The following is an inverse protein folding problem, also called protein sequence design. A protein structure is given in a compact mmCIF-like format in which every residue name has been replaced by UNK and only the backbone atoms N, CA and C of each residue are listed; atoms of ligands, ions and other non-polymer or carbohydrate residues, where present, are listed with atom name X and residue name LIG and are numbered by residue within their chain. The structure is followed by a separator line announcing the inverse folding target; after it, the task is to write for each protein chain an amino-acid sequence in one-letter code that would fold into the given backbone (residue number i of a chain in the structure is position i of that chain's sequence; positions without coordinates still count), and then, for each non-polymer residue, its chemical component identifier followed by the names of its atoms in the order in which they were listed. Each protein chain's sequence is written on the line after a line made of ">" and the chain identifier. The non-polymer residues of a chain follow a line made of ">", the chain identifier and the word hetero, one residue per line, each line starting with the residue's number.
data_IF_018281100311
#
_entry.id   IF_018281100311
#
_cell.length_a   1.000
_cell.length_b   1.000
_cell.length_c   1.000
_cell.angle_alpha   90.00
_cell.angle_beta   90.00
_cell.angle_gamma   90.00
#
_symmetry.space_group_name_H-M   'P 1'
#
loop_
_entity.id
_entity.type
_entity.pdbx_description
1 polymer ?
#
# COMPACT_ATOMS: atom_id res chain seq x y z
N UNK A 1 4.27 15.04 0.27
CA UNK A 1 2.65 14.12 -0.41
C UNK A 1 2.36 15.34 -1.09
N UNK A 2 1.21 14.90 -1.45
CA UNK A 2 0.22 15.49 -2.79
C UNK A 2 -0.99 14.53 -2.68
N UNK A 3 -2.33 15.41 -1.97
CA UNK A 3 -3.36 14.64 -2.20
C UNK A 3 -4.60 15.71 -2.31
N UNK A 4 -6.05 15.39 -2.80
CA UNK A 4 -7.19 15.81 -2.80
C UNK A 4 -8.08 15.59 -1.67
N UNK A 5 -8.32 16.33 -1.10
CA UNK A 5 -9.92 16.13 0.16
C UNK A 5 -10.24 17.35 0.70
N UNK A 6 -10.81 17.28 1.27
CA UNK A 6 -11.45 18.71 2.29
C UNK A 6 -11.63 18.74 3.24
N UNK A 7 -11.85 19.95 4.08
CA UNK A 7 -11.74 20.38 5.41
C UNK A 7 -12.93 20.09 5.71
N UNK A 8 -12.90 19.03 7.05
CA UNK A 8 -14.40 18.80 7.90
C UNK A 8 -14.37 17.74 8.92
N UNK A 9 -15.17 17.05 8.96
CA UNK A 9 -15.09 16.00 10.23
C UNK A 9 -15.36 14.56 9.22
N UNK A 10 -15.67 14.69 7.83
CA UNK A 10 -15.99 13.76 6.96
C UNK A 10 -15.53 14.27 5.67
N UNK A 11 -15.32 12.90 4.82
CA UNK A 11 -14.86 13.24 3.60
C UNK A 11 -15.90 13.25 3.05
N UNK A 12 -16.07 14.97 2.21
CA UNK A 12 -16.97 15.02 1.22
C UNK A 12 -17.49 14.48 -0.11
N UNK A 13 -18.41 14.29 -0.61
CA UNK A 13 -18.61 13.52 -2.00
C UNK A 13 -19.15 14.33 -3.16
N UNK A 14 -18.93 16.09 -2.37
CA UNK A 14 -19.39 17.41 -3.68
C UNK A 14 -17.97 17.76 -3.79
N UNK A 15 -17.97 17.48 -5.22
CA UNK A 15 -16.88 17.88 -6.02
C UNK A 15 -16.54 19.37 -6.01
N UNK A 16 -17.33 20.28 -5.41
CA UNK A 16 -16.78 21.22 -4.93
C UNK A 16 -16.39 21.71 -3.68
N UNK A 17 -16.71 20.59 -2.80
CA UNK A 17 -15.52 21.07 -1.70
C UNK A 17 -14.20 20.23 -1.83
N UNK A 18 -13.84 19.68 -2.73
CA UNK A 18 -12.54 18.82 -2.92
C UNK A 18 -11.24 19.94 -3.68
N UNK A 19 -10.65 20.17 -2.45
CA UNK A 19 -8.85 20.79 -3.15
C UNK A 19 -8.11 19.98 -2.74
N UNK A 20 -7.03 20.42 -3.51
CA UNK A 20 -5.67 20.05 -3.74
C UNK A 20 -4.97 20.86 -2.42
N UNK A 21 -4.23 19.36 -1.85
CA UNK A 21 -3.09 20.12 -0.97
C UNK A 21 -1.93 19.37 -0.69
N UNK A 22 -0.99 19.87 -0.11
CA UNK A 22 0.42 19.83 -0.30
C UNK A 22 0.98 19.74 0.88
N UNK A 23 2.07 18.76 1.30
CA UNK A 23 2.41 18.54 2.43
C UNK A 23 4.44 18.35 2.49
N UNK A 24 5.22 18.69 3.21
CA UNK A 24 6.49 18.87 2.91
C UNK A 24 7.33 17.96 4.29
N UNK A 25 6.36 17.91 5.62
CA UNK A 25 6.68 17.05 6.66
C UNK A 25 6.13 15.97 7.00
N UNK A 26 5.96 15.30 5.60
CA UNK A 26 5.72 13.84 5.92
C UNK A 26 3.75 13.65 6.48
N UNK A 27 3.16 15.05 6.46
CA UNK A 27 1.92 14.75 6.80
C UNK A 27 1.33 15.64 8.20
N UNK A 28 2.60 16.26 9.16
CA UNK A 28 1.79 16.98 10.20
C UNK A 28 1.34 17.87 10.06
N UNK A 29 1.84 18.36 8.65
CA UNK A 29 1.17 20.34 8.24
C UNK A 29 0.78 20.24 6.80
N UNK A 30 -0.41 20.29 6.18
CA UNK A 30 -0.99 20.28 4.99
C UNK A 30 -1.57 22.16 4.80
N UNK A 31 -0.67 22.24 3.50
CA UNK A 31 -1.17 23.74 3.02
C UNK A 31 -2.19 23.11 1.45
N UNK A 32 -2.87 24.09 1.67
CA UNK A 32 -3.83 24.06 0.83
C UNK A 32 -3.19 24.77 -0.72
N UNK A 33 -2.96 24.49 -1.61
CA UNK A 33 -2.36 24.46 -3.10
C UNK A 33 -3.27 25.33 -4.12
N UNK A 34 -4.30 24.30 -4.22
CA UNK A 34 -5.09 25.24 -5.30
C UNK A 34 -6.72 24.60 -5.20
N UNK A 35 -7.92 24.84 -5.34
CA UNK A 35 -9.54 24.36 -5.36
C UNK A 35 -9.83 23.74 -6.29
N UNK A 36 -10.31 22.68 -6.25
CA UNK A 36 -10.64 21.59 -7.02
C UNK A 36 -9.14 20.54 -7.10
N UNK A 37 -9.68 19.00 -7.58
CA UNK A 37 -8.76 17.96 -7.94
C UNK A 37 -7.82 18.36 -9.12
N UNK A 38 -6.60 18.51 -9.07
CA UNK A 38 -5.69 18.52 -10.07
C UNK A 38 -4.78 17.25 -9.77
N UNK A 39 -4.27 17.04 -11.00
CA UNK A 39 -3.41 15.65 -11.00
C UNK A 39 -1.69 16.26 -10.40
N UNK A 40 -1.29 15.85 -9.81
CA UNK A 40 0.07 16.32 -9.30
C UNK A 40 1.09 15.46 -9.53
N UNK A 41 2.16 15.39 -10.31
CA UNK A 41 3.06 14.52 -10.76
C UNK A 41 4.55 15.24 -9.90
N UNK A 42 5.57 14.53 -10.09
CA UNK A 42 6.88 15.08 -8.77
C UNK A 42 8.03 14.34 -9.45
N UNK A 43 8.71 15.04 -10.13
CA UNK A 43 10.33 14.81 -10.93
C UNK A 43 11.42 15.15 -10.46
N UNK A 44 12.65 14.47 -10.04
CA UNK A 44 14.15 14.79 -9.72
C UNK A 44 14.14 14.65 -8.54
N UNK A 45 13.75 13.60 -7.76
CA UNK A 45 13.73 13.56 -6.30
C UNK A 45 13.06 14.33 -5.57
N UNK A 46 12.09 14.98 -6.37
CA UNK A 46 10.91 16.13 -5.35
C UNK A 46 11.80 17.51 -5.61
N UNK A 47 13.11 17.90 -6.43
CA UNK A 47 13.04 19.01 -7.00
C UNK A 47 12.14 19.76 -7.49
N UNK A 48 11.55 19.19 -8.11
CA UNK A 48 10.24 19.92 -9.06
C UNK A 48 8.67 19.00 -8.69
N UNK A 49 8.07 19.98 -8.10
CA UNK A 49 6.20 19.46 -8.21
C UNK A 49 5.50 20.31 -9.24
N UNK A 50 5.07 19.25 -10.24
CA UNK A 50 4.22 19.95 -11.02
C UNK A 50 2.77 19.89 -10.31
N UNK A 51 1.35 20.41 -10.73
CA UNK A 51 -0.12 19.77 -10.40
C UNK A 51 -0.24 20.22 -11.92
N UNK A 52 -1.53 19.69 -12.57
CA UNK A 52 -2.14 20.45 -13.71
C UNK A 52 -3.90 20.29 -13.23
N UNK A 53 -4.57 20.58 -14.15
CA UNK A 53 -5.95 20.98 -13.82
C UNK A 53 -6.83 19.35 -14.73
N UNK A 54 -7.23 18.72 -13.67
CA UNK A 54 -8.27 17.23 -14.31
C UNK A 54 -9.21 17.65 -14.99
N UNK A 55 -10.24 18.46 -14.04
CA UNK A 55 -11.65 18.72 -14.67
C UNK A 55 -11.45 19.36 -16.41
N UNK A 56 -10.98 20.23 -15.89
CA UNK A 56 -11.42 21.18 -17.53
C UNK A 56 -10.23 20.99 -18.53
N UNK A 57 -10.41 21.30 -19.53
CA UNK A 57 -9.94 21.38 -20.76
C UNK A 57 -8.40 22.71 -20.34
N UNK A 58 -7.24 22.47 -20.56
CA UNK A 58 -6.30 22.82 -20.35
C UNK A 58 -5.08 23.30 -21.00
N UNK A 59 -4.26 24.36 -21.32
CA UNK A 59 -3.47 24.58 -21.75
C UNK A 59 -1.99 25.00 -21.54
N UNK A 60 -2.26 24.49 -19.89
CA UNK A 60 -1.06 25.51 -19.08
C UNK A 60 -0.66 24.06 -18.16
N UNK A 61 0.09 24.19 -17.05
CA UNK A 61 0.56 23.35 -15.97
C UNK A 61 1.57 24.45 -14.95
N UNK A 62 0.84 24.37 -13.90
CA UNK A 62 1.29 25.27 -12.77
C UNK A 62 2.39 23.97 -12.25
N UNK A 63 3.98 24.69 -11.92
CA UNK A 63 4.93 24.06 -11.45
C UNK A 63 5.59 24.62 -9.88
N UNK A 64 6.32 24.21 -9.08
CA UNK A 64 7.12 24.69 -8.07
C UNK A 64 8.38 23.93 -7.94
N UNK A 65 10.23 25.27 -7.81
CA UNK A 65 11.19 24.63 -8.28
C UNK A 65 11.57 24.52 -6.79
N UNK A 66 11.31 25.22 -5.54
CA UNK A 66 11.60 26.16 -4.71
C UNK A 66 10.84 25.41 -3.47
N UNK A 67 10.08 23.93 -3.09
CA UNK A 67 9.81 23.31 -2.47
C UNK A 67 8.52 24.10 -2.08
N UNK A 68 7.48 24.82 -2.81
CA UNK A 68 6.25 25.10 -2.55
C UNK A 68 5.63 26.40 -2.17
N UNK A 69 7.69 27.06 -1.88
CA UNK A 69 7.39 28.71 -1.23
C UNK A 69 6.13 29.67 -2.65
N UNK A 70 6.64 29.30 -3.88
CA UNK A 70 6.02 29.99 -5.22
C UNK A 70 5.89 28.74 -6.01
N UNK A 71 4.78 29.60 -6.56
CA UNK A 71 4.20 28.38 -7.93
C UNK A 71 4.42 29.70 -9.29
N UNK A 72 4.71 29.10 -9.92
CA UNK A 72 4.83 28.89 -11.64
C UNK A 72 4.17 28.70 -12.59
N UNK A 73 3.55 29.62 -13.94
CA UNK A 73 2.72 28.61 -14.66
C UNK A 73 3.35 28.90 -16.24
N UNK A 74 3.11 27.74 -16.41
CA UNK A 74 3.77 27.48 -17.88
C UNK A 74 2.64 27.42 -18.83
N UNK A 75 2.81 27.90 -19.83
CA UNK A 75 2.19 27.23 -21.18
C UNK A 75 2.14 26.88 -22.02
N UNK A 76 2.31 25.39 -22.46
CA UNK A 76 2.59 24.34 -23.05
C UNK A 76 2.19 23.97 -24.54
N UNK A 77 0.99 25.05 -24.63
CA UNK A 77 0.27 24.75 -25.86
C UNK A 77 -0.49 25.78 -26.22
N UNK A 78 -0.84 26.31 -27.70
CA UNK A 78 -1.79 27.32 -27.63
C UNK A 78 -3.04 27.05 -27.58
N UNK A 79 -3.62 26.02 -27.94
CA UNK A 79 -5.04 25.36 -27.87
C UNK A 79 -5.07 24.16 -26.42
N UNK A 80 -6.30 24.57 -26.00
CA UNK A 80 -6.28 23.86 -24.66
C UNK A 80 -6.45 22.09 -25.07
N UNK A 81 -6.23 21.31 -24.19
CA UNK A 81 -6.64 19.56 -24.25
C UNK A 81 -7.41 19.20 -22.93
N UNK A 82 -7.89 18.23 -23.10
CA UNK A 82 -8.18 17.51 -21.77
C UNK A 82 -7.41 16.63 -21.72
N UNK A 83 -6.57 16.80 -20.63
CA UNK A 83 -5.67 16.17 -20.38
C UNK A 83 -6.09 14.57 -19.64
N UNK A 84 -5.37 13.67 -19.75
CA UNK A 84 -5.61 12.25 -19.44
C UNK A 84 -4.63 11.72 -18.39
N UNK A 85 -3.40 12.53 -18.49
CA UNK A 85 -2.58 12.23 -17.21
C UNK A 85 -1.04 12.98 -17.86
N UNK A 86 -0.52 13.36 -16.79
CA UNK A 86 0.92 13.44 -16.70
C UNK A 86 2.06 12.62 -16.34
N UNK A 87 3.50 11.90 -16.47
CA UNK A 87 4.07 11.42 -16.43
C UNK A 87 5.18 11.62 -16.35
N UNK A 88 6.40 10.91 -15.67
CA UNK A 88 7.95 11.21 -15.27
C UNK A 88 8.37 10.09 -15.80
N UNK A 89 9.77 9.60 -16.05
CA UNK A 89 10.50 8.07 -15.70
C UNK A 89 9.79 7.48 -14.89
N UNK A 90 10.00 6.21 -14.98
CA UNK A 90 10.66 5.55 -13.93
C UNK A 90 11.51 5.70 -13.13
N UNK A 91 11.13 5.47 -11.90
CA UNK A 91 12.21 6.55 -11.02
C UNK A 91 12.41 7.25 -10.31
N UNK A 92 11.06 8.54 -11.02
CA UNK A 92 10.62 10.25 -10.46
C UNK A 92 12.36 10.53 -10.29
N UNK A 93 13.18 10.72 -11.17
CA UNK A 93 14.52 10.92 -11.38
C UNK A 93 14.86 12.11 -12.08
N UNK A 94 13.94 12.26 -13.22
CA UNK A 94 13.73 13.15 -14.22
C UNK A 94 13.50 14.41 -14.51
N UNK A 95 13.59 15.44 -14.73
CA UNK A 95 13.13 16.75 -14.79
C UNK A 95 12.22 16.90 -16.05
N UNK A 96 11.85 15.68 -17.04
CA UNK A 96 10.80 15.63 -18.11
C UNK A 96 9.85 14.93 -17.94
N UNK A 97 9.15 15.84 -18.85
CA UNK A 97 7.80 15.17 -18.16
C UNK A 97 6.74 15.23 -19.31
N UNK A 98 6.07 13.74 -19.24
CA UNK A 98 4.99 13.28 -20.45
C UNK A 98 3.64 13.88 -20.27
N UNK A 99 2.94 14.87 -21.08
CA UNK A 99 1.49 14.98 -20.90
C UNK A 99 0.72 14.57 -21.76
N UNK A 100 -0.03 13.29 -21.83
CA UNK A 100 -1.29 12.88 -22.50
C UNK A 100 -2.50 13.36 -22.56
N UNK A 101 -3.76 13.68 -23.64
CA UNK A 101 -4.72 13.79 -23.89
C UNK A 101 -5.06 13.96 -25.01
N UNK A 102 -6.52 14.46 -24.65
CA UNK A 102 -7.06 15.00 -26.29
C UNK A 102 -7.64 16.27 -26.74
N UNK A 103 -7.25 16.93 -28.02
CA UNK A 103 -7.58 17.97 -28.51
C UNK A 103 -9.03 18.04 -29.18
N UNK A 104 -9.66 18.52 -29.32
CA UNK A 104 -11.03 18.64 -29.90
C UNK A 104 -11.19 19.72 -30.40
N UNK A 105 -11.22 19.50 -31.98
CA UNK A 105 -11.22 21.04 -32.94
C UNK A 105 -11.89 20.78 -33.90
N UNK A 106 -13.39 21.68 -33.79
CA UNK A 106 -14.86 20.87 -34.51
C UNK A 106 -14.99 19.72 -34.50
N UNK A 107 -15.30 19.16 -35.42
CA UNK A 107 -15.79 17.96 -34.83
C UNK A 107 -14.68 16.66 -34.51
N UNK A 108 -13.56 16.87 -34.68
CA UNK A 108 -12.63 15.87 -34.82
C UNK A 108 -11.65 16.25 -33.23
N UNK A 109 -11.31 14.35 -32.84
CA UNK A 109 -11.24 13.98 -32.10
C UNK A 109 -9.56 13.61 -32.05
N UNK A 110 -8.32 14.00 -31.38
CA UNK A 110 -6.99 13.41 -31.93
C UNK A 110 -6.31 13.76 -30.62
N UNK A 111 -5.85 12.62 -30.07
CA UNK A 111 -4.47 12.47 -29.13
C UNK A 111 -3.80 13.18 -29.39
N UNK A 112 -3.00 13.49 -28.23
CA UNK A 112 -1.60 14.66 -28.28
C UNK A 112 -0.77 14.00 -27.02
N UNK A 113 0.25 14.02 -27.26
CA UNK A 113 1.72 14.01 -26.28
C UNK A 113 2.21 15.21 -26.05
N UNK A 114 2.77 15.71 -25.25
CA UNK A 114 3.71 16.84 -24.89
C UNK A 114 4.97 16.46 -24.06
N UNK A 115 5.66 16.84 -24.60
CA UNK A 115 7.02 16.22 -24.07
C UNK A 115 7.14 17.84 -23.59
N UNK A 116 7.63 17.85 -22.07
CA UNK A 116 7.53 19.07 -21.13
C UNK A 116 9.28 19.10 -20.64
N UNK A 117 10.08 20.14 -20.82
CA UNK A 117 12.06 19.88 -20.30
C UNK A 117 11.63 21.16 -19.18
N UNK A 118 11.80 20.76 -17.79
CA UNK A 118 12.20 22.27 -17.35
C UNK A 118 14.20 22.76 -16.87
N UNK A 119 14.67 21.24 -17.62
CA UNK A 119 16.14 21.76 -17.39
C UNK A 119 16.47 23.33 -17.47
N UNK A 120 15.64 24.21 -18.01
CA UNK A 120 16.10 25.54 -17.97
C UNK A 120 16.06 26.53 -16.80
N UNK A 121 14.71 25.38 -15.91
CA UNK A 121 14.08 26.15 -14.48
C UNK A 121 14.88 26.58 -13.52
N UNK A 122 16.04 25.68 -13.48
CA UNK A 122 16.64 25.37 -12.42
C UNK A 122 17.96 26.27 -12.33
N UNK A 123 18.65 26.89 -10.92
CA UNK A 123 19.72 27.61 -10.99
C UNK A 123 21.16 26.60 -11.45
N UNK A 124 20.67 25.43 -11.20
CA UNK A 124 22.26 24.08 -11.75
C UNK A 124 22.00 23.26 -10.48
N UNK A 125 23.29 22.33 -11.00
CA UNK A 125 22.67 21.06 -9.48
C UNK A 125 23.18 21.52 -8.53
N UNK A 126 22.55 20.89 -7.41
CA UNK A 126 22.74 21.40 -5.98
C UNK A 126 24.21 21.45 -5.56
N UNK A 127 24.68 21.78 -4.97
CA UNK A 127 26.21 21.66 -4.41
C UNK A 127 25.60 21.78 -2.70
N UNK A 128 26.52 20.06 -2.21
CA UNK A 128 26.27 19.82 -1.48
C UNK A 128 28.24 20.24 -0.44
N UNK A 129 27.77 20.80 1.24
CA UNK A 129 26.26 20.62 2.06
C UNK A 129 25.70 22.21 1.46
N UNK A 130 25.86 22.61 0.90
CA UNK A 130 25.47 24.21 0.85
C UNK A 130 24.16 24.64 0.71
N UNK A 131 23.39 23.78 -0.21
CA UNK A 131 22.14 23.66 -0.65
C UNK A 131 20.99 22.74 -0.24
N UNK A 132 21.92 22.03 1.18
CA UNK A 132 21.24 21.08 1.65
C UNK A 132 21.14 21.77 3.37
N UNK A 133 19.95 21.11 4.11
CA UNK A 133 19.77 20.91 5.46
C UNK A 133 19.30 19.58 5.78
N UNK A 134 19.69 19.33 7.54
CA UNK A 134 19.21 17.95 8.15
C UNK A 134 17.78 18.62 8.14
N UNK A 135 17.11 17.22 7.91
CA UNK A 135 15.29 17.11 7.88
C UNK A 135 15.49 15.71 9.12
N UNK A 136 14.57 16.13 10.37
CA UNK A 136 14.23 14.94 10.79
C UNK A 136 12.31 14.61 10.75
N UNK A 137 11.66 13.15 10.15
CA UNK A 137 10.30 13.55 10.77
C UNK A 137 10.21 13.28 12.35
N UNK A 138 8.73 13.81 12.62
CA UNK A 138 8.62 13.84 13.70
C UNK A 138 7.50 13.93 14.34
N UNK A 139 6.62 13.13 15.12
CA UNK A 139 5.42 13.27 15.41
C UNK A 139 4.72 14.39 16.54
N UNK A 140 4.02 13.92 17.37
CA UNK A 140 3.48 15.04 18.86
C UNK A 140 4.19 14.17 20.04
N UNK A 141 5.21 13.18 19.82
CA UNK A 141 5.64 12.85 20.68
C UNK A 141 6.80 13.18 20.52
N UNK A 142 7.76 13.50 19.20
CA UNK A 142 9.36 14.06 18.91
C UNK A 142 9.41 13.64 17.98
N UNK A 143 10.80 13.49 17.95
CA UNK A 143 11.71 12.96 16.79
C UNK A 143 11.95 11.36 16.31
N UNK A 144 11.81 10.73 17.84
CA UNK A 144 11.77 9.19 17.94
C UNK A 144 10.84 8.77 17.01
N UNK A 145 11.01 7.61 16.37
CA UNK A 145 9.91 7.45 15.55
C UNK A 145 10.20 5.45 15.36
N UNK A 146 9.48 5.19 16.29
CA UNK A 146 9.66 3.67 16.19
C UNK A 146 11.91 3.48 16.71
N UNK A 147 11.69 3.58 17.77
CA UNK A 147 12.78 4.11 17.88
C UNK A 147 14.18 4.57 17.73
N UNK A 148 14.22 5.33 16.46
CA UNK A 148 14.93 5.96 15.92
C UNK A 148 14.64 7.23 15.44
N UNK A 149 15.48 8.25 15.58
CA UNK A 149 15.82 9.25 14.92
C UNK A 149 16.29 9.40 13.54
N UNK A 150 16.00 9.44 12.55
CA UNK A 150 16.26 9.56 10.54
C UNK A 150 16.48 11.12 10.63
N UNK A 151 17.76 11.53 10.35
CA UNK A 151 17.87 13.23 10.08
C UNK A 151 18.50 13.01 8.35
N UNK A 152 17.48 13.60 7.26
CA UNK A 152 17.58 13.46 6.35
C UNK A 152 18.54 14.95 5.76
N UNK A 153 19.28 14.54 5.39
CA UNK A 153 19.94 15.74 4.23
C UNK A 153 19.13 15.87 3.15
N UNK A 154 17.79 17.20 2.95
CA UNK A 154 17.09 17.59 1.83
C UNK A 154 17.96 19.08 1.27
N UNK A 155 17.42 19.21 0.20
CA UNK A 155 17.34 20.32 -0.18
C UNK A 155 16.42 21.37 0.59
N UNK A 156 17.53 22.65 1.02
CA UNK A 156 17.35 23.69 1.28
C UNK A 156 15.89 24.21 1.29
N UNK A 157 14.89 24.82 1.44
CA UNK A 157 13.70 25.57 1.69
C UNK A 157 14.00 26.76 0.51
N UNK A 158 13.58 27.30 -0.73
CA UNK A 158 14.10 28.34 -1.27
C UNK A 158 14.82 28.07 -1.89
N UNK A 159 15.83 27.01 -2.53
CA UNK A 159 17.21 26.78 -3.39
C UNK A 159 16.03 26.11 -4.55
N UNK A 160 16.37 26.19 -5.97
CA UNK A 160 16.01 26.37 -6.90
C UNK A 160 16.70 25.39 -7.82
N UNK A 161 17.76 24.78 -7.51
CA UNK A 161 19.06 23.77 -7.79
C UNK A 161 18.41 22.26 -8.11
N UNK A 162 19.02 21.99 -9.33
CA UNK A 162 18.15 20.04 -9.09
C UNK A 162 19.15 19.29 -8.73
N UNK A 163 18.39 17.69 -8.67
CA UNK A 163 19.27 16.96 -7.93
C UNK A 163 20.43 16.22 -8.71
N UNK A 164 19.75 15.80 -10.41
CA UNK A 164 20.00 14.88 -11.19
C UNK A 164 19.25 13.48 -11.10
N UNK A 165 19.72 12.69 -12.18
CA UNK A 165 19.38 11.20 -11.84
C UNK A 165 19.93 10.09 -10.98
N UNK A 166 21.63 10.52 -10.93
CA UNK A 166 22.47 9.49 -9.92
C UNK A 166 22.65 10.01 -8.50
N UNK A 167 21.26 11.03 -8.51
CA UNK A 167 20.84 11.74 -6.89
C UNK A 167 21.17 10.44 -5.38
N UNK A 168 21.81 10.27 -4.10
CA UNK A 168 21.29 9.77 -3.82
C UNK A 168 21.17 10.39 -2.30
N UNK A 169 19.68 9.88 -1.86
CA UNK A 169 19.20 10.55 -0.63
C UNK A 169 20.49 10.60 0.62
N UNK A 170 21.11 11.20 1.27
CA UNK A 170 21.81 10.58 2.93
C UNK A 170 20.81 10.89 3.75
N UNK A 171 21.16 9.93 4.69
CA UNK A 171 20.57 9.40 6.21
C UNK A 171 21.13 9.71 7.17
N UNK A 172 20.86 10.25 8.18
CA UNK A 172 21.58 9.40 9.52
C UNK A 172 20.78 9.28 10.63
N UNK A 173 21.00 7.80 10.68
CA UNK A 173 20.09 7.19 12.14
C UNK A 173 21.18 7.49 13.59
N UNK A 174 20.08 7.91 14.58
CA UNK A 174 20.43 7.83 15.83
C UNK A 174 19.64 6.81 16.40
N UNK A 175 19.79 6.05 17.45
CA UNK A 175 18.57 4.71 18.17
C UNK A 175 18.50 5.34 19.34
N UNK A 176 17.20 5.96 19.88
CA UNK A 176 16.89 6.23 21.16
C UNK A 176 16.68 5.24 22.17
N UNK A 177 16.14 5.85 23.49
CA UNK A 177 16.31 4.69 24.39
C UNK A 177 14.67 4.47 24.37
N UNK A 178 14.32 2.97 24.40
CA UNK A 178 13.01 2.41 24.41
C UNK A 178 12.29 3.23 25.63
N UNK A 179 11.02 3.33 25.06
CA UNK A 179 10.06 4.05 26.44
C UNK A 179 8.54 3.28 25.82
N UNK A 180 7.33 3.55 26.30
CA UNK A 180 6.14 2.98 26.91
C UNK A 180 5.12 2.76 25.60
N UNK A 181 5.45 3.63 24.15
CA UNK A 181 5.16 3.58 23.31
C UNK A 181 5.68 2.47 22.33
N UNK A 182 7.16 2.19 22.31
CA UNK A 182 7.74 1.26 21.44
C UNK A 182 7.39 -0.13 21.05
N UNK A 183 6.10 -0.31 22.45
CA UNK A 183 5.76 -1.55 22.98
C UNK A 183 3.81 -1.41 22.55
N UNK A 184 3.36 -2.81 21.78
CA UNK A 184 2.09 -3.21 21.56
C UNK A 184 2.12 -4.30 22.83
N UNK A 185 0.61 -4.74 22.94
CA UNK A 185 0.11 -5.68 23.36
C UNK A 185 0.83 -7.05 22.93
N UNK A 186 1.48 -7.98 23.58
CA UNK A 186 1.67 -9.77 23.26
C UNK A 186 0.61 -10.30 22.59
N UNK A 187 0.50 -11.42 21.93
CA UNK A 187 -0.41 -12.47 22.02
C UNK A 187 -1.22 -12.77 23.48
N UNK A 188 -2.59 -12.76 22.92
CA UNK A 188 -3.18 -12.97 24.02
C UNK A 188 -3.39 -11.84 25.06
N UNK A 189 -2.84 -10.56 25.05
CA UNK A 189 -2.97 -9.76 25.74
C UNK A 189 -3.75 -7.86 24.92
N UNK A 190 -4.45 -7.40 25.33
CA UNK A 190 -5.09 -6.28 25.21
C UNK A 190 -5.11 -4.91 25.94
N UNK A 191 -5.29 -3.99 25.38
CA UNK A 191 -5.42 -2.70 26.34
C UNK A 191 -6.72 -2.57 26.18
N UNK A 192 -7.44 -2.43 27.45
CA UNK A 192 -8.67 -1.91 27.95
C UNK A 192 -9.29 -0.79 27.34
N UNK A 193 -8.20 0.28 27.86
CA UNK A 193 -8.68 1.62 27.74
C UNK A 193 -7.17 2.41 27.51
N UNK A 194 -7.00 3.74 27.06
CA UNK A 194 -5.91 4.36 26.54
C UNK A 194 -4.95 4.18 27.83
N UNK A 195 -3.79 4.57 27.11
CA UNK A 195 -2.93 4.27 28.54
C UNK A 195 -2.79 3.30 29.26
N UNK A 196 -3.29 2.60 29.28
CA UNK A 196 -3.94 1.61 30.32
C UNK A 196 -2.90 -0.29 30.29
N UNK A 197 -2.67 -0.81 31.26
CA UNK A 197 -1.35 -1.66 31.07
C UNK A 197 -1.84 -2.95 30.02
N UNK A 198 -1.57 -3.40 29.25
CA UNK A 198 -1.83 -4.53 28.33
C UNK A 198 -2.46 -5.67 29.81
N UNK A 199 -3.36 -6.20 29.58
CA UNK A 199 -4.16 -7.09 30.09
C UNK A 199 -4.50 -8.57 29.57
N UNK A 200 -4.37 -9.70 30.67
CA UNK A 200 -4.46 -11.07 29.14
C UNK A 200 -6.34 -11.08 29.41
N UNK A 201 -6.25 -11.53 28.13
CA UNK A 201 -7.18 -11.78 27.33
C UNK A 201 -7.68 -13.43 27.36
N UNK A 202 -6.72 -13.89 27.07
CA UNK A 202 -6.55 -15.68 26.61
C UNK A 202 -5.71 -16.43 27.15
N UNK A 203 -5.95 -17.72 27.52
CA UNK A 203 -5.00 -18.68 28.07
C UNK A 203 -3.53 -18.49 27.02
N UNK A 204 -2.58 -18.26 28.43
CA UNK A 204 -1.51 -18.42 27.32
C UNK A 204 -0.33 -19.64 28.06
N UNK A 205 0.40 -20.15 27.34
CA UNK A 205 1.38 -21.01 28.45
C UNK A 205 1.77 -20.71 28.89
N UNK A 206 2.14 -21.64 30.62
CA UNK A 206 3.73 -21.16 31.53
C UNK A 206 3.20 -19.93 32.29
N UNK A 207 1.82 -19.83 32.49
CA UNK A 207 1.43 -18.24 32.95
C UNK A 207 1.98 -18.38 34.94
N UNK A 208 2.53 -17.28 34.98
CA UNK A 208 3.31 -17.15 36.72
C UNK A 208 2.23 -17.29 37.39
N UNK A 209 2.75 -18.24 38.06
CA UNK A 209 1.69 -18.92 39.80
C UNK A 209 0.97 -17.41 40.73
N UNK A 210 -0.47 -17.78 40.47
CA UNK A 210 -0.87 -16.32 40.89
C UNK A 210 -0.92 -16.72 42.43
N UNK A 211 -0.43 -14.72 42.96
CA UNK A 211 -0.39 -14.67 44.05
C UNK A 211 -1.53 -15.23 45.14
N UNK A 212 -1.02 -15.21 46.42
CA UNK A 212 -1.88 -15.45 47.54
C UNK A 212 -3.13 -14.78 47.78
N UNK A 213 -2.83 -13.44 47.64
CA UNK A 213 -4.17 -12.34 47.71
C UNK A 213 -4.83 -12.50 46.45
N UNK A 214 -4.40 -12.94 45.61
CA UNK A 214 -5.51 -13.04 44.81
C UNK A 214 -7.04 -13.88 45.25
N UNK A 215 -6.92 -14.95 46.36
CA UNK A 215 -7.81 -15.80 47.09
C UNK A 215 -8.96 -14.02 47.92
N UNK A 216 -8.24 -13.17 48.06
CA UNK A 216 -9.56 -11.72 48.38
C UNK A 216 -10.37 -11.34 47.41
N UNK A 217 -9.55 -11.82 46.06
CA UNK A 217 -10.42 -11.02 44.58
C UNK A 217 -11.86 -11.62 44.49
N UNK A 218 -12.69 -10.45 44.51
CA UNK A 218 -14.37 -10.78 44.54
C UNK A 218 -15.04 -9.88 43.37
N UNK A 219 -16.41 -10.32 42.81
CA UNK A 219 -16.97 -9.51 42.18
C UNK A 219 -16.98 -8.39 42.25
N UNK A 220 -16.92 -7.49 42.95
CA UNK A 220 -17.25 -6.25 43.28
C UNK A 220 -15.84 -5.61 43.45
N UNK A 221 -14.56 -6.54 43.92
CA UNK A 221 -13.14 -5.77 43.85
C UNK A 221 -12.55 -7.00 43.30
N UNK A 222 -12.44 -6.35 41.83
CA UNK A 222 -11.24 -7.66 41.12
C UNK A 222 -10.01 -7.09 41.50
N UNK A 223 -9.24 -7.67 41.33
CA UNK A 223 -7.84 -8.10 41.97
C UNK A 223 -7.07 -8.10 40.70
N UNK A 224 -5.87 -7.60 40.57
CA UNK A 224 -5.00 -8.02 39.34
C UNK A 224 -3.21 -8.13 39.97
N UNK A 225 -2.69 -9.04 39.40
CA UNK A 225 -0.90 -8.64 39.27
C UNK A 225 -0.09 -8.81 37.88
N UNK A 226 0.99 -8.39 38.30
CA UNK A 226 1.74 -7.95 37.47
C UNK A 226 2.72 -8.99 36.84
N UNK A 227 3.15 -9.02 35.25
CA UNK A 227 3.61 -10.32 35.05
C UNK A 227 4.67 -9.83 34.11
N UNK A 228 6.09 -10.56 33.92
CA UNK A 228 6.94 -9.90 32.92
C UNK A 228 6.17 -9.87 31.54
N UNK A 229 5.57 -10.89 31.12
CA UNK A 229 5.06 -10.75 29.66
C UNK A 229 3.78 -10.21 29.55
N UNK A 230 3.30 -9.83 28.21
CA UNK A 230 1.94 -9.10 27.58
C UNK A 230 2.53 -7.78 26.75
N UNK A 231 3.43 -7.91 26.96
CA UNK A 231 4.13 -6.27 25.64
C UNK A 231 5.21 -7.41 24.99
N UNK A 232 5.27 -6.72 24.25
CA UNK A 232 6.46 -7.05 22.42
C UNK A 232 6.78 -6.19 22.11
N UNK A 233 8.02 -5.29 21.50
CA UNK A 233 8.43 -4.49 20.76
C UNK A 233 7.42 -4.24 19.43
N UNK A 234 7.17 -3.04 19.04
CA UNK A 234 6.57 -2.93 17.73
C UNK A 234 7.67 -3.52 16.80
N UNK A 235 7.09 -3.92 15.66
CA UNK A 235 8.10 -4.59 13.86
C UNK A 235 8.44 -3.24 13.83
N UNK A 236 9.87 -3.85 13.23
CA UNK A 236 10.52 -2.21 12.66
C UNK A 236 11.22 -1.26 13.57
N UNK A 237 10.77 -1.69 15.03
CA UNK A 237 11.77 -0.76 16.25
C UNK A 237 12.90 -1.12 16.77
N UNK A 238 13.37 -0.05 16.42
CA UNK A 238 15.24 -0.01 16.76
C UNK A 238 15.80 0.58 17.71
N UNK A 239 14.50 0.53 18.89
CA UNK A 239 15.45 1.62 20.14
C UNK A 239 16.52 0.37 21.14
N UNK A 240 17.26 1.17 21.68
CA UNK A 240 18.14 0.55 22.38
C UNK A 240 17.37 -0.27 23.67
N UNK A 241 18.22 -1.40 24.40
CA UNK A 241 17.65 -1.97 25.22
C UNK A 241 16.90 -1.32 26.11
N UNK A 242 15.88 -1.62 26.26
CA UNK A 242 14.78 -0.84 27.11
C UNK A 242 15.58 -1.52 28.73
N UNK A 243 15.99 0.15 29.25
CA UNK A 243 16.06 0.07 30.98
C UNK A 243 15.08 -1.29 31.79
N UNK A 244 14.06 -1.02 31.35
CA UNK A 244 12.88 -1.18 32.46
C UNK A 244 11.88 -2.31 31.54
N UNK A 245 12.02 -3.30 31.03
CA UNK A 245 10.45 -3.61 30.16
C UNK A 245 8.92 -3.44 30.98
N UNK A 246 8.12 -3.38 30.00
CA UNK A 246 6.74 -2.69 30.54
C UNK A 246 5.97 -4.34 30.73
N UNK A 247 4.98 -4.35 31.72
CA UNK A 247 4.53 -5.99 32.32
C UNK A 247 3.55 -5.41 32.48
N UNK A 248 2.58 -6.64 31.56
CA UNK A 248 1.51 -7.25 31.77
C UNK A 248 0.72 -7.38 32.81
N UNK A 249 -0.74 -6.95 32.70
CA UNK A 249 -1.37 -7.65 33.78
C UNK A 249 -2.14 -8.69 33.81
N UNK A 250 -2.34 -9.94 34.99
CA UNK A 250 -3.44 -11.07 34.86
C UNK A 250 -4.08 -10.35 35.95
N UNK A 251 -5.70 -10.42 35.57
CA UNK A 251 -6.60 -10.41 36.47
C UNK A 251 -6.54 -11.66 37.50
N UNK A 252 -6.76 -11.30 38.94
CA UNK A 252 -6.83 -12.59 39.54
C UNK A 252 -8.01 -13.61 39.97
N UNK A 253 -8.22 -14.56 39.82
CA UNK A 253 -9.35 -15.89 39.49
C UNK A 253 -9.53 -15.69 37.37
N UNK A 254 -8.18 -15.24 36.96
CA UNK A 254 -8.75 -15.72 35.44
C UNK A 254 -9.17 -17.16 35.06
N UNK A 255 -10.74 -16.77 34.36
CA UNK A 255 -11.10 -17.82 34.00
C UNK A 255 -11.39 -17.68 32.18
N UNK A 256 -11.43 -17.99 31.30
CA UNK A 256 -10.84 -18.00 30.28
C UNK A 256 -12.50 -17.62 29.27
N UNK A 257 -12.48 -16.51 28.45
CA UNK A 257 -13.88 -16.02 28.52
C UNK A 257 -14.36 -17.32 27.66
N UNK A 258 -15.41 -17.96 28.11
CA UNK A 258 -16.50 -18.51 27.31
C UNK A 258 -16.66 -17.78 25.92
N UNK A 259 -16.21 -18.00 24.84
CA UNK A 259 -16.62 -17.45 23.41
C UNK A 259 -17.50 -18.59 23.00
N UNK A 260 -18.63 -18.08 22.95
CA UNK A 260 -19.89 -18.70 22.47
C UNK A 260 -19.56 -19.30 21.48
N UNK A 261 -19.29 -20.79 21.39
CA UNK A 261 -18.92 -21.71 20.12
C UNK A 261 -20.20 -20.96 19.24
N UNK A 262 -19.58 -20.18 17.76
CA UNK A 262 -20.54 -19.81 16.53
C UNK A 262 -21.34 -20.54 16.49
N UNK A 263 -22.85 -20.43 16.78
CA UNK A 263 -23.55 -22.22 16.27
C UNK A 263 -22.89 -22.33 14.87
N UNK A 264 -22.90 -23.50 15.29
CA UNK A 264 -22.73 -24.69 13.76
C UNK A 264 -23.96 -24.30 13.30
N UNK A 265 -23.52 -24.28 12.10
CA UNK A 265 -24.63 -24.50 10.90
C UNK A 265 -24.95 -25.59 10.77
N UNK A 266 -25.97 -25.92 12.06
CA UNK A 266 -26.56 -27.70 11.40
C UNK A 266 -27.61 -27.57 10.63
N UNK A 267 -26.69 -27.43 9.23
CA UNK A 267 -27.63 -28.21 8.30
C UNK A 267 -28.69 -29.43 8.37
N UNK A 268 -29.81 -28.93 9.20
CA UNK A 268 -30.95 -29.85 8.69
C UNK A 268 -30.91 -29.84 6.86
N UNK A 269 -30.67 -31.52 6.58
CA UNK A 269 -30.81 -31.95 5.56
C UNK A 269 -32.44 -31.56 5.19
N UNK A 270 -32.67 -30.47 4.27
CA UNK A 270 -34.41 -30.52 4.06
C UNK A 270 -34.28 -31.25 2.55
N UNK A 271 -35.51 -31.61 2.22
CA UNK A 271 -35.84 -31.75 1.16
C UNK A 271 -35.52 -31.31 -0.36
N UNK A 272 -35.64 -29.96 0.09
CA UNK A 272 -34.64 -29.39 -0.80
C UNK A 272 -33.32 -29.47 -1.68
N UNK A 273 -32.52 -29.59 -0.69
CA UNK A 273 -31.33 -29.72 -0.84
C UNK A 273 -31.24 -31.25 -1.60
N UNK A 274 -31.89 -32.31 -1.06
CA UNK A 274 -31.67 -33.56 -2.11
C UNK A 274 -32.10 -33.11 -3.57
N UNK A 275 -33.18 -32.24 -3.93
CA UNK A 275 -33.54 -31.74 -5.04
C UNK A 275 -32.48 -31.32 -5.65
N UNK A 276 -31.80 -30.57 -4.85
CA UNK A 276 -30.78 -29.92 -5.79
C UNK A 276 -29.63 -30.44 -6.14
N UNK A 277 -29.59 -31.25 -5.42
CA UNK A 277 -28.18 -32.49 -5.63
C UNK A 277 -28.43 -33.42 -6.73
N UNK A 278 -29.88 -33.89 -6.79
CA UNK A 278 -30.39 -34.59 -7.67
C UNK A 278 -30.41 -34.22 -9.30
N UNK A 279 -30.69 -32.92 -9.20
CA UNK A 279 -31.09 -31.45 -10.50
C UNK A 279 -29.44 -31.87 -10.86
N UNK A 280 -28.63 -31.27 -9.86
CA UNK A 280 -26.88 -31.37 -10.32
C UNK A 280 -26.48 -32.33 -10.30
N UNK A 281 -26.72 -33.45 -10.39
CA UNK A 281 -26.26 -34.40 -10.97
C UNK A 281 -26.60 -35.35 -11.98
N UNK A 282 -27.84 -34.81 -12.43
CA UNK A 282 -28.42 -35.15 -13.55
C UNK A 282 -27.93 -34.20 -14.79
N UNK A 283 -27.99 -32.75 -14.70
CA UNK A 283 -27.32 -31.91 -15.17
C UNK A 283 -25.81 -32.43 -15.77
N UNK A 284 -25.20 -32.94 -14.84
CA UNK A 284 -24.01 -32.99 -14.60
C UNK A 284 -23.93 -34.22 -15.60
N UNK A 285 -24.42 -35.21 -15.91
CA UNK A 285 -24.70 -36.68 -16.57
C UNK A 285 -25.23 -36.29 -18.26
N UNK A 286 -26.11 -35.58 -18.11
CA UNK A 286 -26.67 -34.47 -19.64
C UNK A 286 -25.29 -34.25 -20.12
N UNK A 287 -24.55 -33.24 -19.37
CA UNK A 287 -23.58 -32.19 -20.50
C UNK A 287 -22.50 -33.70 -20.40
N UNK A 288 -22.19 -35.05 -19.34
CA UNK A 288 -21.71 -35.41 -20.18
C UNK A 288 -21.41 -36.16 -21.15
N UNK A 289 -22.65 -36.71 -21.29
CA UNK A 289 -23.71 -37.29 -22.22
C UNK A 289 -23.38 -36.63 -24.05
N UNK A 290 -23.82 -35.13 -23.91
CA UNK A 290 -23.72 -34.68 -25.21
C UNK A 290 -22.15 -34.24 -25.38
N UNK A 291 -21.56 -34.38 -24.07
CA UNK A 291 -19.63 -33.92 -24.44
C UNK A 291 -19.77 -35.65 -25.29
N UNK A 292 -19.85 -36.54 -24.94
CA UNK A 292 -19.42 -37.76 -25.58
C UNK A 292 -19.91 -38.42 -26.86
N UNK A 293 -21.01 -37.34 -27.09
CA UNK A 293 -22.02 -36.89 -28.55
C UNK A 293 -21.40 -36.09 -29.62
N UNK A 294 -20.80 -35.03 -28.77
CA UNK A 294 -20.06 -34.59 -29.65
C UNK A 294 -19.08 -35.15 -29.80
N UNK A 295 -18.12 -35.39 -28.89
CA UNK A 295 -16.94 -36.02 -29.32
C UNK A 295 -16.95 -37.27 -30.63
N UNK A 296 -18.35 -37.79 -29.96
CA UNK A 296 -18.25 -39.23 -31.53
C UNK A 296 -18.45 -38.69 -32.59
N UNK A 297 -19.33 -37.87 -33.14
CA UNK A 297 -19.79 -37.18 -34.28
C UNK A 297 -19.10 -35.66 -34.91
N UNK A 298 -18.82 -35.22 -33.74
CA UNK A 298 -18.19 -33.48 -34.79
C UNK A 298 -16.65 -33.39 -34.46
N UNK A 299 -16.17 -33.66 -35.61
CA UNK A 299 -14.22 -33.62 -35.68
C UNK A 299 -13.95 -32.61 -35.84
N UNK A 300 -14.60 -31.12 -35.39
CA UNK A 300 -14.32 -29.65 -35.34
C UNK A 300 -14.57 -29.53 -33.29
N UNK A 301 -15.17 -30.60 -32.79
CA UNK A 301 -15.28 -30.73 -31.94
C UNK A 301 -13.92 -31.44 -30.83
N UNK A 302 -13.74 -32.50 -31.64
CA UNK A 302 -12.91 -33.13 -30.91
C UNK A 302 -11.23 -32.49 -31.12
N UNK A 303 -10.96 -31.51 -32.54
CA UNK A 303 -9.58 -30.71 -32.71
C UNK A 303 -9.27 -29.68 -31.15
N UNK A 304 -11.00 -28.59 -31.45
CA UNK A 304 -10.82 -27.91 -30.28
C UNK A 304 -11.14 -28.31 -28.65
N UNK A 305 -11.06 -29.39 -28.49
CA UNK A 305 -10.98 -30.04 -27.15
C UNK A 305 -9.56 -30.64 -26.89
N UNK A 306 -8.45 -31.18 -27.32
CA UNK A 306 -7.34 -31.33 -28.16
C UNK A 306 -6.38 -29.73 -27.85
N UNK A 307 -6.27 -29.55 -28.23
CA UNK A 307 -6.05 -27.75 -28.52
C UNK A 307 -5.96 -27.18 -27.31
N UNK A 308 -7.25 -27.27 -26.71
CA UNK A 308 -7.53 -26.46 -25.26
C UNK A 308 -7.87 -27.28 -24.36
N UNK A 309 -6.96 -28.39 -24.73
CA UNK A 309 -6.45 -29.74 -23.02
C UNK A 309 -4.83 -29.89 -23.55
N UNK A 310 -4.38 -29.20 -24.47
CA UNK A 310 -2.71 -29.31 -25.32
C UNK A 310 -2.89 -30.90 -24.92
N UNK A 311 -2.89 -31.96 -26.01
CA UNK A 311 -2.95 -33.51 -25.84
C UNK A 311 -2.51 -33.18 -27.50
N UNK A 312 -1.38 -32.74 -27.79
CA UNK A 312 -0.75 -32.95 -29.28
C UNK A 312 0.01 -34.63 -29.47
N UNK A 313 -0.74 -35.36 -30.46
CA UNK A 313 -0.09 -36.34 -30.70
C UNK A 313 1.38 -36.84 -31.24
N UNK A 314 2.33 -36.25 -30.56
CA UNK A 314 3.78 -36.63 -31.12
C UNK A 314 3.76 -37.31 -30.08
N UNK A 315 4.39 -38.71 -30.82
CA UNK A 315 5.00 -39.54 -30.04
C UNK A 315 4.42 -41.01 -29.84
N UNK A 316 4.48 -41.48 -31.09
CA UNK A 316 4.40 -42.78 -31.57
C UNK A 316 4.96 -43.27 -33.09
N UNK A 317 5.57 -42.67 -33.57
CA UNK A 317 6.42 -43.07 -34.87
C UNK A 317 8.23 -42.68 -34.29
N UNK A 318 8.72 -43.68 -33.80
CA UNK A 318 10.17 -43.13 -33.40
C UNK A 318 10.42 -44.72 -32.72
N UNK A 319 9.76 -45.89 -33.37
CA UNK A 319 10.81 -47.39 -32.61
C UNK A 319 10.23 -48.46 -34.01
N UNK A 320 10.57 -47.90 -34.74
CA UNK A 320 10.80 -48.86 -35.93
C UNK A 320 12.08 -48.44 -37.26
N UNK A 321 12.92 -49.32 -37.36
CA UNK A 321 13.88 -49.28 -37.91
C UNK A 321 15.24 -48.76 -37.85
N UNK A 322 16.09 -49.52 -36.70
CA UNK A 322 17.34 -49.46 -36.95
C UNK A 322 17.88 -50.68 -36.38
N UNK A 323 17.39 -51.77 -37.32
CA UNK A 323 18.22 -53.00 -37.50
C UNK A 323 18.43 -53.96 -38.25
N UNK A 324 19.55 -54.41 -39.37
CA UNK A 324 20.34 -54.73 -40.08
C UNK A 324 20.75 -53.49 -41.25
N UNK A 325 21.71 -53.53 -41.80
CA UNK A 325 22.81 -54.21 -41.74
C UNK A 325 23.77 -52.98 -42.08
N UNK A 326 25.73 -53.36 -42.30
CA UNK A 326 25.95 -54.32 -42.08
C UNK A 326 27.68 -53.93 -41.95
N UNK A 327 28.63 -55.28 -41.30
CA UNK A 327 29.94 -55.22 -40.90
C UNK A 327 30.24 -55.93 -42.32
N UNK A 328 31.42 -54.63 -42.79
CA UNK A 328 32.47 -55.54 -43.59
C UNK A 328 33.18 -54.21 -44.19
N UNK A 329 34.71 -54.15 -43.56
CA UNK A 329 35.81 -53.59 -43.61
C UNK A 329 36.01 -52.99 -42.32
#
# INVERSE_FOLDING_TARGET
>A
MIATGNIGSYLSKRSQDINTYISFNGGVHWKEITKGAWIPEIGDHGSIITILQQTQETNSITYTINGGEEWSNCVFSNSTIKVSNIRVSDGWDQKQFLVYGVRTTGNTKSSVIIHLDFDSAFSGKCDYPSDFEPWSPSDEHGHCVLGARINYMRRTTGKTCYFGEDHEHTSFVENCTCNLDDFECDHCFYRPDLNSPCELECMVPNLPPEPSYCKNSTDQHKLSYSVPMGYRLLDGDTCLSPKNKPKGIIPCNFEEPITPTPPTPFITPNNIIYLYVLVGTVGILIIIAVASLLWKFNESFRSFFQDACGLSTQDYDSVAEDETDDEND
#
